data_IF_343267084910
#
_entry.id   IF_343267084910
#
_cell.length_a   1.000
_cell.length_b   1.000
_cell.length_c   1.000
_cell.angle_alpha   90.00
_cell.angle_beta   90.00
_cell.angle_gamma   90.00
#
_symmetry.space_group_name_H-M   'P 1'
#
loop_
_entity.id
_entity.type
_entity.pdbx_description
1 polymer ?
#
# COMPACT_ATOMS: atom_id res chain seq x y z
N UNK A 1 -60.89 -3.33 -28.51
CA UNK A 1 -61.16 -4.05 -29.53
C UNK A 1 -60.09 -5.50 -29.74
N UNK A 2 -59.34 -6.38 -28.86
CA UNK A 2 -58.44 -7.25 -29.10
C UNK A 2 -58.95 -8.55 -29.04
N UNK A 3 -60.30 -9.43 -29.28
CA UNK A 3 -60.62 -10.09 -29.96
C UNK A 3 -60.24 -10.94 -30.91
N UNK A 4 -59.15 -11.16 -31.52
CA UNK A 4 -58.71 -12.07 -32.77
C UNK A 4 -57.12 -11.85 -32.62
N UNK A 5 -56.18 -11.96 -31.75
CA UNK A 5 -55.13 -12.64 -31.04
C UNK A 5 -54.80 -13.93 -30.99
N UNK A 6 -54.26 -14.39 -31.95
CA UNK A 6 -54.44 -16.31 -31.36
C UNK A 6 -53.43 -16.65 -30.82
N UNK A 7 -53.76 -17.63 -30.28
CA UNK A 7 -53.18 -17.97 -29.34
C UNK A 7 -51.20 -18.00 -29.40
N UNK A 8 -51.19 -18.70 -30.67
CA UNK A 8 -49.67 -18.21 -30.55
C UNK A 8 -48.77 -16.95 -31.32
N UNK A 9 -50.18 -16.02 -31.71
CA UNK A 9 -49.49 -14.85 -31.41
C UNK A 9 -49.17 -13.97 -30.07
N UNK A 10 -50.03 -14.82 -29.11
CA UNK A 10 -49.82 -14.13 -27.71
C UNK A 10 -48.92 -15.00 -27.02
N UNK A 11 -48.65 -15.68 -27.43
CA UNK A 11 -47.23 -16.97 -27.10
C UNK A 11 -46.26 -16.54 -27.21
N UNK A 12 -45.95 -15.78 -28.37
CA UNK A 12 -44.68 -15.59 -29.15
C UNK A 12 -44.33 -14.36 -28.52
N UNK A 13 -45.59 -13.25 -28.66
CA UNK A 13 -45.56 -12.14 -27.95
C UNK A 13 -45.00 -12.20 -26.22
N UNK A 14 -45.24 -13.10 -25.36
CA UNK A 14 -44.86 -13.21 -23.98
C UNK A 14 -43.46 -13.62 -24.17
N UNK A 15 -43.06 -14.75 -24.89
CA UNK A 15 -42.34 -15.36 -25.05
C UNK A 15 -40.71 -13.88 -25.70
N UNK A 16 -41.07 -13.13 -26.42
CA UNK A 16 -40.54 -11.90 -27.09
C UNK A 16 -40.28 -11.29 -25.94
N UNK A 17 -41.32 -10.99 -24.72
CA UNK A 17 -41.23 -9.67 -23.81
C UNK A 17 -40.19 -10.27 -22.71
N UNK A 18 -40.25 -12.05 -22.94
CA UNK A 18 -39.27 -12.80 -21.54
C UNK A 18 -38.06 -12.69 -21.93
N UNK A 19 -37.59 -12.84 -23.30
CA UNK A 19 -36.03 -12.97 -23.85
C UNK A 19 -35.38 -11.64 -23.53
N UNK A 20 -36.28 -10.24 -24.53
CA UNK A 20 -36.02 -9.39 -24.11
C UNK A 20 -35.46 -8.61 -22.53
N UNK A 21 -36.51 -8.79 -21.54
CA UNK A 21 -36.15 -8.61 -20.06
C UNK A 21 -34.80 -9.09 -19.54
N UNK A 22 -34.50 -10.74 -19.65
CA UNK A 22 -33.36 -11.39 -19.76
C UNK A 22 -32.46 -10.78 -20.28
N UNK A 23 -32.45 -10.01 -21.56
CA UNK A 23 -31.43 -9.30 -21.99
C UNK A 23 -31.18 -8.12 -21.56
N UNK A 24 -32.07 -7.43 -21.09
CA UNK A 24 -31.75 -6.75 -20.08
C UNK A 24 -31.26 -6.26 -18.90
N UNK A 25 -31.56 -7.69 -18.35
CA UNK A 25 -31.30 -7.74 -16.96
C UNK A 25 -29.79 -8.41 -17.20
N UNK A 26 -29.79 -9.25 -18.11
CA UNK A 26 -28.11 -9.32 -18.18
C UNK A 26 -27.14 -8.48 -18.64
N UNK A 27 -27.72 -7.49 -19.20
CA UNK A 27 -26.72 -6.21 -19.59
C UNK A 27 -26.33 -5.74 -18.73
N UNK A 28 -27.54 -5.25 -17.57
CA UNK A 28 -27.44 -4.69 -16.55
C UNK A 28 -26.50 -5.55 -15.23
N UNK A 29 -26.61 -6.57 -15.36
CA UNK A 29 -25.75 -7.32 -14.48
C UNK A 29 -24.42 -7.48 -14.80
N UNK A 30 -23.87 -7.08 -15.84
CA UNK A 30 -22.90 -7.09 -16.73
C UNK A 30 -22.50 -5.98 -16.48
N UNK A 31 -23.02 -4.93 -16.60
CA UNK A 31 -22.59 -3.48 -16.53
C UNK A 31 -22.24 -3.21 -14.39
N UNK A 32 -23.13 -3.82 -14.02
CA UNK A 32 -23.03 -4.02 -12.29
C UNK A 32 -21.56 -4.31 -12.10
N UNK A 33 -21.04 -5.96 -13.11
CA UNK A 33 -20.08 -6.50 -12.42
C UNK A 33 -19.25 -5.95 -12.86
N UNK A 34 -18.88 -5.35 -13.88
CA UNK A 34 -17.69 -4.05 -14.55
C UNK A 34 -17.48 -3.08 -14.00
N UNK A 35 -18.36 -2.59 -13.31
CA UNK A 35 -18.45 -1.24 -12.64
C UNK A 35 -17.56 -1.99 -10.79
N UNK A 36 -17.97 -3.29 -10.57
CA UNK A 36 -17.85 -3.54 -8.87
C UNK A 36 -16.25 -4.45 -9.52
N UNK A 37 -16.10 -4.71 -10.36
CA UNK A 37 -14.57 -4.73 -10.59
C UNK A 37 -13.41 -3.92 -11.08
N UNK A 38 -14.00 -2.79 -11.82
CA UNK A 38 -13.02 -1.64 -11.82
C UNK A 38 -12.56 -1.11 -10.22
N UNK A 39 -13.71 -0.93 -9.45
CA UNK A 39 -13.47 -0.19 -7.77
C UNK A 39 -13.08 -1.63 -7.15
N UNK A 40 -12.87 -2.82 -7.16
CA UNK A 40 -11.74 -3.87 -6.83
C UNK A 40 -10.61 -3.41 -7.21
N UNK A 41 -10.24 -3.32 -8.68
CA UNK A 41 -9.02 -3.00 -9.48
C UNK A 41 -8.38 -1.74 -8.76
N UNK A 42 -9.26 -0.88 -8.33
CA UNK A 42 -8.28 0.21 -8.24
C UNK A 42 -8.21 0.31 -6.64
N UNK A 43 -9.14 -0.38 -5.51
CA UNK A 43 -8.54 -0.80 -4.19
C UNK A 43 -7.52 -2.14 -3.97
N UNK A 44 -7.39 -2.61 -4.83
CA UNK A 44 -6.23 -3.73 -4.74
C UNK A 44 -5.30 -3.44 -5.35
N UNK A 45 -4.67 -2.53 -6.45
CA UNK A 45 -3.77 -2.24 -7.30
C UNK A 45 -3.42 -0.76 -6.97
N UNK A 46 -3.93 -0.16 -6.38
CA UNK A 46 -3.53 1.32 -5.63
C UNK A 46 -3.28 1.27 -4.25
N UNK A 47 -4.19 1.49 -3.35
CA UNK A 47 -4.34 1.29 -2.06
C UNK A 47 -3.70 0.32 -0.97
N UNK A 48 -3.46 -1.36 -1.69
CA UNK A 48 -3.16 -2.17 -1.02
C UNK A 48 -1.22 -1.66 -1.35
N UNK A 49 -0.57 -1.64 -2.77
CA UNK A 49 0.45 -1.69 -2.84
C UNK A 49 1.59 0.05 -1.69
N UNK A 50 0.36 1.04 -1.99
CA UNK A 50 0.42 1.97 -1.15
C UNK A 50 0.65 1.46 0.70
N UNK A 51 -0.35 1.12 0.90
CA UNK A 51 -0.87 0.55 2.68
C UNK A 51 0.80 -0.89 2.70
N UNK A 52 1.04 -0.90 1.48
CA UNK A 52 2.16 -1.73 2.32
C UNK A 52 3.51 -1.79 1.89
N UNK A 53 3.61 -0.13 1.18
CA UNK A 53 4.82 0.03 1.16
C UNK A 53 5.37 0.97 2.14
N UNK A 54 4.27 1.28 2.55
CA UNK A 54 4.05 2.25 4.17
C UNK A 54 4.28 1.60 5.26
N UNK A 55 3.85 -0.04 5.17
CA UNK A 55 3.94 -0.69 6.14
C UNK A 55 5.51 -1.28 5.99
N UNK A 56 6.05 -2.07 5.08
CA UNK A 56 7.20 -2.38 4.91
C UNK A 56 8.20 -0.91 5.46
N UNK A 57 8.31 0.17 4.91
CA UNK A 57 8.71 1.91 5.26
C UNK A 57 9.29 1.52 7.04
N UNK A 58 7.93 1.44 7.72
CA UNK A 58 7.73 1.32 8.83
C UNK A 58 8.59 -0.10 9.57
N UNK A 59 8.34 -1.05 8.95
CA UNK A 59 8.60 -2.48 9.56
C UNK A 59 10.60 -2.34 9.36
N UNK A 60 11.39 -1.93 8.08
CA UNK A 60 12.31 -2.04 7.94
C UNK A 60 13.45 -0.20 8.86
N UNK A 61 12.39 0.80 8.98
CA UNK A 61 12.84 1.54 9.94
C UNK A 61 13.35 0.82 11.44
N UNK A 62 11.96 0.22 11.73
CA UNK A 62 12.51 -0.21 12.98
C UNK A 62 13.37 -1.43 13.02
N UNK A 63 13.40 -2.10 12.25
CA UNK A 63 14.11 -3.11 12.37
C UNK A 63 15.83 -2.51 12.35
N UNK A 64 16.25 -1.43 11.46
CA UNK A 64 17.35 -0.62 11.52
C UNK A 64 17.87 -0.09 12.90
N UNK A 65 16.84 0.59 13.61
CA UNK A 65 16.57 0.96 14.89
C UNK A 65 16.90 -0.23 16.28
N UNK A 66 16.35 -1.10 15.70
CA UNK A 66 16.46 -2.61 17.31
C UNK A 66 17.94 -3.03 16.28
N UNK A 67 18.76 -3.10 15.22
CA UNK A 67 20.30 -3.22 15.00
C UNK A 67 21.10 -2.59 15.68
N UNK A 68 20.78 -0.94 15.63
CA UNK A 68 21.26 -0.05 16.07
C UNK A 68 21.31 0.04 17.86
N UNK A 69 20.13 -0.69 18.07
CA UNK A 69 20.39 -0.87 20.12
C UNK A 69 21.20 -1.50 20.11
N UNK A 70 21.67 -2.90 19.58
CA UNK A 70 22.24 -3.81 19.66
C UNK A 70 23.75 -3.32 18.96
N UNK A 71 24.39 -2.72 18.42
CA UNK A 71 25.31 -2.18 18.18
C UNK A 71 25.94 -1.35 19.65
N UNK A 72 25.27 -0.62 20.27
CA UNK A 72 25.04 0.11 21.71
C UNK A 72 25.76 -1.65 22.69
N UNK A 73 24.79 -2.75 23.18
CA UNK A 73 24.80 -3.84 23.33
C UNK A 73 26.66 -4.08 23.36
N UNK A 74 26.60 -3.95 21.88
CA UNK A 74 27.89 -4.84 21.74
C UNK A 74 29.24 -4.10 21.83
N UNK A 75 28.98 -2.80 21.66
CA UNK A 75 29.82 -1.77 21.74
C UNK A 75 30.41 -1.89 23.61
N UNK A 76 29.58 -1.79 24.44
CA UNK A 76 29.75 -2.06 25.72
C UNK A 76 30.18 -3.35 26.41
N UNK A 77 30.12 -4.34 25.60
CA UNK A 77 30.57 -5.93 25.66
C UNK A 77 32.03 -5.49 25.05
N UNK A 78 33.06 -4.14 24.42
CA UNK A 78 34.13 -4.60 23.70
C UNK A 78 33.98 -5.19 22.66
N UNK A 79 32.68 -5.92 21.80
CA UNK A 79 33.14 -6.52 20.40
C UNK A 79 32.87 -5.23 19.31
N UNK A 80 34.06 -4.80 19.08
CA UNK A 80 33.71 -3.82 18.05
C UNK A 80 33.78 -3.91 17.00
N UNK A 81 34.27 -5.34 16.38
CA UNK A 81 33.94 -6.02 15.06
C UNK A 81 32.46 -6.08 14.86
N UNK A 82 32.06 -6.77 15.64
CA UNK A 82 30.78 -7.08 15.66
C UNK A 82 29.83 -5.48 15.77
N UNK A 83 30.00 -4.82 16.42
CA UNK A 83 29.19 -3.76 16.18
C UNK A 83 29.49 -3.12 14.74
N UNK A 84 30.73 -3.13 14.33
CA UNK A 84 30.56 -2.74 12.85
C UNK A 84 30.03 -2.99 11.82
N UNK A 85 29.58 -4.38 12.35
CA UNK A 85 28.80 -5.52 11.10
C UNK A 85 27.65 -4.97 11.30
N UNK A 86 26.99 -4.75 12.38
CA UNK A 86 25.76 -4.16 12.91
C UNK A 86 25.35 -3.22 12.75
N UNK A 87 25.69 -2.23 12.98
CA UNK A 87 26.22 -1.12 11.91
C UNK A 87 25.76 -0.56 10.63
N UNK A 88 26.47 -1.61 9.86
CA UNK A 88 26.48 -1.41 8.25
C UNK A 88 24.66 -2.58 8.19
N UNK A 89 24.72 -3.04 8.93
CA UNK A 89 23.14 -3.94 9.02
C UNK A 89 22.56 -2.69 8.77
N UNK A 90 22.59 -2.43 9.71
CA UNK A 90 21.33 -0.99 9.79
C UNK A 90 21.41 0.12 9.19
N UNK A 91 22.41 0.41 8.63
CA UNK A 91 22.37 1.38 7.73
C UNK A 91 21.42 1.04 5.88
N UNK A 92 21.21 -0.61 5.89
CA UNK A 92 21.43 -1.05 4.60
C UNK A 92 19.62 -1.26 5.08
N UNK A 93 19.10 -1.71 6.36
CA UNK A 93 17.72 -1.38 6.81
C UNK A 93 17.38 -0.34 6.09
N UNK A 94 18.06 0.71 6.84
CA UNK A 94 17.89 1.51 6.65
C UNK A 94 17.17 2.77 4.72
N UNK A 95 18.15 2.01 4.50
CA UNK A 95 18.24 1.93 2.68
C UNK A 95 17.26 1.50 2.19
N UNK A 96 16.62 0.31 2.40
CA UNK A 96 15.50 -0.61 2.26
C UNK A 96 14.20 0.45 3.00
N UNK A 97 14.31 0.75 3.89
CA UNK A 97 12.97 1.58 4.26
C UNK A 97 12.53 2.63 3.06
N UNK A 98 13.79 3.72 3.03
CA UNK A 98 14.04 4.41 2.07
C UNK A 98 13.59 4.32 0.93
N UNK A 99 13.38 2.96 -0.11
CA UNK A 99 13.23 2.78 -1.07
C UNK A 99 11.96 2.27 -1.40
N UNK A 100 11.71 1.77 -0.27
CA UNK A 100 10.05 1.20 0.03
C UNK A 100 9.07 2.63 0.20
N UNK A 101 9.48 3.83 1.17
CA UNK A 101 9.23 4.89 1.40
C UNK A 101 9.17 5.95 -0.23
N UNK A 102 10.23 5.60 -1.10
CA UNK A 102 9.84 6.06 -2.70
C UNK A 102 8.97 5.23 -3.39
N UNK A 103 8.89 4.27 -3.23
CA UNK A 103 7.35 3.65 -3.80
C UNK A 103 6.50 4.00 -3.22
N UNK A 104 6.07 3.91 -1.82
CA UNK A 104 5.50 4.72 -1.49
C UNK A 104 4.13 6.04 -1.96
N UNK A 105 5.39 7.36 -2.12
CA UNK A 105 5.06 8.45 -2.79
C UNK A 105 4.95 8.30 -4.27
N UNK A 106 5.48 7.25 -4.88
CA UNK A 106 5.10 7.11 -6.43
C UNK A 106 3.76 6.60 -6.79
N UNK A 107 3.43 5.47 -5.78
CA UNK A 107 1.98 5.08 -5.98
C UNK A 107 0.79 5.52 -5.95
N UNK A 108 0.18 5.68 -6.84
CA UNK A 108 -1.50 7.04 -6.81
C UNK A 108 -2.23 6.59 -5.85
N UNK A 109 -2.41 7.57 -4.75
CA UNK A 109 -3.48 7.91 -4.04
C UNK A 109 -4.49 8.28 -4.15
N UNK A 110 -5.31 7.53 -5.52
CA UNK A 110 -6.98 8.72 -5.61
C UNK A 110 -7.67 9.19 -4.36
N UNK A 111 -7.95 8.13 -3.07
CA UNK A 111 -8.38 8.67 -1.94
C UNK A 111 -7.64 9.05 -1.02
N UNK A 112 -6.56 9.52 -0.74
CA UNK A 112 -5.58 9.92 0.28
C UNK A 112 -5.84 11.61 -0.16
N UNK A 113 -6.43 12.61 0.60
CA UNK A 113 -6.36 13.94 1.01
C UNK A 113 -4.77 14.70 0.39
N UNK A 114 -4.22 15.24 -0.35
CA UNK A 114 -3.07 15.84 -0.79
C UNK A 114 -2.74 16.71 0.50
N UNK A 115 -3.63 17.15 1.80
CA UNK A 115 -3.25 17.46 2.94
C UNK A 115 -2.50 16.26 4.03
N UNK A 116 -3.33 15.64 4.36
CA UNK A 116 -2.50 14.44 4.65
C UNK A 116 -1.60 13.65 4.47
N UNK A 117 -1.06 13.93 2.82
CA UNK A 117 0.20 13.18 2.29
C UNK A 117 1.07 14.23 2.68
N UNK A 118 0.66 15.69 2.89
CA UNK A 118 1.94 16.29 3.52
C UNK A 118 2.43 16.24 4.41
N UNK A 119 1.58 15.78 5.23
CA UNK A 119 1.73 15.97 6.82
C UNK A 119 2.47 14.63 7.08
N UNK A 120 1.95 13.56 6.55
CA UNK A 120 2.81 12.34 6.76
C UNK A 120 3.89 12.37 6.28
N UNK A 121 4.22 12.91 5.12
CA UNK A 121 5.83 13.07 4.60
C UNK A 121 6.83 14.18 5.67
N UNK A 122 6.04 15.33 5.89
CA UNK A 122 6.72 15.98 7.68
C UNK A 122 7.21 14.68 8.37
N UNK A 123 6.21 14.58 8.85
CA UNK A 123 6.39 13.66 10.19
C UNK A 123 7.37 12.80 9.88
N UNK A 124 7.60 11.94 8.55
CA UNK A 124 8.47 11.18 8.43
C UNK A 124 9.59 11.45 8.22
N UNK A 125 9.99 13.19 7.42
CA UNK A 125 11.60 13.65 7.17
C UNK A 125 11.32 14.06 8.68
N UNK A 126 10.69 14.40 9.82
CA UNK A 126 10.72 14.74 11.15
C UNK A 126 11.04 13.61 12.07
N UNK A 127 10.92 12.20 11.80
CA UNK A 127 11.01 10.99 12.84
C UNK A 127 12.75 10.54 11.94
N UNK A 128 13.28 10.67 10.56
CA UNK A 128 14.80 10.35 9.93
C UNK A 128 15.38 11.24 10.68
N UNK A 129 15.05 12.92 10.81
CA UNK A 129 15.93 13.63 10.94
C UNK A 129 16.23 13.30 12.47
N UNK A 130 15.14 13.51 13.34
CA UNK A 130 15.27 13.49 14.87
C UNK A 130 15.94 12.58 15.53
N UNK A 131 15.28 11.21 14.97
CA UNK A 131 16.06 10.04 15.33
C UNK A 131 17.02 9.59 14.63
N UNK A 132 16.52 8.89 13.57
CA UNK A 132 17.32 7.64 12.84
C UNK A 132 18.62 8.39 12.24
N UNK A 133 18.94 9.20 11.79
CA UNK A 133 20.13 10.42 11.06
C UNK A 133 21.05 10.53 12.42
N UNK A 134 20.71 10.94 13.14
CA UNK A 134 21.03 11.63 14.73
C UNK A 134 21.68 10.21 15.09
N UNK A 135 21.02 9.10 15.20
CA UNK A 135 21.50 8.35 16.09
C UNK A 135 22.35 7.34 14.99
N UNK A 136 22.52 7.65 14.02
CA UNK A 136 23.72 6.87 12.93
C UNK A 136 24.89 7.89 13.03
N UNK A 137 24.72 8.93 12.97
CA UNK A 137 25.56 9.73 12.65
C UNK A 137 26.39 9.89 14.07
N UNK A 138 25.49 9.63 15.65
CA UNK A 138 26.21 9.72 16.35
C UNK A 138 26.48 8.22 16.66
N UNK A 139 26.57 7.20 16.34
CA UNK A 139 27.43 5.86 16.27
C UNK A 139 28.49 6.09 15.43
N UNK A 140 28.50 6.85 13.94
CA UNK A 140 29.34 6.74 13.18
C UNK A 140 30.23 8.12 13.74
N UNK A 141 30.06 8.92 14.42
CA UNK A 141 31.40 10.03 14.56
C UNK A 141 31.66 9.67 16.25
N UNK A 142 31.12 8.67 16.93
CA UNK A 142 31.60 8.53 17.97
C UNK A 142 32.37 6.24 17.91
N UNK A 143 33.58 7.02 17.21
CA UNK A 143 33.88 5.95 16.81
C UNK A 143 34.54 5.31 18.58
N UNK A 144 34.18 3.91 18.81
CA UNK A 144 34.39 3.56 19.61
C UNK A 144 35.81 4.02 20.38
N UNK A 145 35.71 4.75 21.54
CA UNK A 145 36.28 5.42 22.77
C UNK A 145 36.33 4.56 23.83
#
# INVERSE_FOLDING_TARGET
>A
MLKKLSIRTTLTLVGLLFVGCAALIGALALVGLNSANASLASLAQEDMVAMRALSETSSYLLRSRVTLDRVRSLAEAGNTEEAKKAIDRGQYLLDKSNENWKLYLDTPKPMLPKDTLDALVAQHVTLLMTGVEREFTAFRANDLA
#
